data_IF_204701665363
#
_entry.id   IF_204701665363
#
_cell.length_a   1.000
_cell.length_b   1.000
_cell.length_c   1.000
_cell.angle_alpha   90.00
_cell.angle_beta   90.00
_cell.angle_gamma   90.00
#
_symmetry.space_group_name_H-M   'P 1'
#
loop_
_entity.id
_entity.type
_entity.pdbx_description
1 polymer ?
#
# COMPACT_ATOMS: atom_id res chain seq x y z
N UNK A 1 9.97 -1.39 18.47
CA UNK A 1 10.26 -1.42 16.93
C UNK A 1 11.32 -1.48 16.49
N UNK A 2 11.45 -2.14 15.12
CA UNK A 2 13.05 -2.09 14.42
C UNK A 2 13.48 -0.46 14.21
N UNK A 3 14.73 -0.06 14.22
CA UNK A 3 15.17 0.96 13.99
C UNK A 3 14.81 1.10 12.23
N UNK A 4 14.83 0.35 11.41
CA UNK A 4 14.59 1.04 10.09
C UNK A 4 13.05 0.52 9.63
N UNK A 5 12.35 0.35 10.75
CA UNK A 5 10.79 1.05 10.45
C UNK A 5 10.34 2.09 11.12
N UNK A 6 11.18 2.92 12.23
CA UNK A 6 11.00 3.90 12.80
C UNK A 6 11.21 4.80 11.91
N UNK A 7 12.44 4.23 11.08
CA UNK A 7 12.73 5.43 9.93
C UNK A 7 12.06 5.28 8.63
N UNK A 8 11.28 4.43 8.25
CA UNK A 8 10.48 4.03 7.02
C UNK A 8 9.13 5.19 7.86
N UNK A 9 8.42 5.17 9.53
CA UNK A 9 7.20 5.95 9.49
C UNK A 9 7.55 7.44 8.98
N UNK A 10 8.72 7.80 9.73
CA UNK A 10 9.02 9.18 9.82
C UNK A 10 9.36 9.85 8.19
N UNK A 11 10.01 8.93 7.31
CA UNK A 11 10.21 9.31 6.06
C UNK A 11 8.76 9.18 5.54
N UNK A 12 7.40 8.45 5.35
CA UNK A 12 5.98 8.83 5.23
C UNK A 12 5.52 10.29 5.99
N UNK A 13 5.66 10.21 7.55
CA UNK A 13 5.69 11.51 7.87
C UNK A 13 5.95 12.56 7.30
N UNK A 14 7.24 12.63 6.69
CA UNK A 14 8.27 13.75 6.05
C UNK A 14 6.99 13.93 4.86
N UNK A 15 6.68 12.79 3.97
CA UNK A 15 5.91 13.04 3.04
C UNK A 15 4.80 13.37 2.88
N UNK A 16 4.16 12.96 4.10
CA UNK A 16 2.55 13.21 4.54
C UNK A 16 2.09 14.75 4.53
N UNK A 17 3.40 15.17 5.19
CA UNK A 17 3.48 16.49 5.68
C UNK A 17 3.42 17.95 3.81
N UNK A 18 4.40 17.13 3.62
CA UNK A 18 5.00 17.89 2.46
C UNK A 18 4.06 17.93 1.33
N UNK A 19 3.42 16.69 0.79
CA UNK A 19 2.86 16.76 0.00
C UNK A 19 2.34 15.04 -0.36
N UNK A 20 1.13 15.08 0.30
CA UNK A 20 0.27 13.71 0.21
C UNK A 20 -0.13 13.03 -0.71
N UNK A 21 -0.61 13.74 -1.65
CA UNK A 21 -1.05 13.14 -2.74
C UNK A 21 0.18 12.78 -4.00
N UNK A 22 0.90 13.72 -3.75
CA UNK A 22 1.77 13.34 -4.63
C UNK A 22 3.01 12.13 -3.98
N UNK A 23 3.03 12.35 -2.69
CA UNK A 23 3.60 10.76 -1.98
C UNK A 23 2.72 9.51 -2.74
N UNK A 24 1.69 9.36 -2.76
CA UNK A 24 0.57 8.29 -2.94
C UNK A 24 0.98 7.72 -4.73
N UNK A 25 0.62 8.95 -5.30
CA UNK A 25 0.59 9.07 -7.34
C UNK A 25 1.82 10.01 -7.83
N UNK A 26 3.06 9.46 -7.62
CA UNK A 26 4.61 9.74 -7.45
C UNK A 26 4.45 10.57 -8.88
N UNK A 27 3.34 11.30 -9.79
CA UNK A 27 3.58 11.65 -11.06
C UNK A 27 4.32 13.15 -11.27
N UNK A 28 5.31 13.20 -11.74
CA UNK A 28 6.19 14.44 -11.95
C UNK A 28 5.56 15.45 -12.21
N UNK A 29 4.59 15.48 -12.85
CA UNK A 29 3.80 16.50 -13.07
C UNK A 29 2.91 17.08 -12.53
N UNK A 30 2.83 16.39 -11.37
CA UNK A 30 1.79 16.62 -9.96
C UNK A 30 2.36 17.01 -8.77
N UNK A 31 3.75 17.32 -8.99
CA UNK A 31 5.10 17.44 -7.53
C UNK A 31 4.15 18.94 -6.65
N UNK A 32 4.72 19.09 -5.65
CA UNK A 32 4.67 20.61 -4.98
C UNK A 32 2.86 20.81 -5.45
N UNK A 33 2.02 19.83 -4.95
CA UNK A 33 0.49 20.39 -4.38
C UNK A 33 0.15 20.51 -5.92
N UNK A 34 0.40 19.84 -6.94
CA UNK A 34 -0.27 20.13 -8.13
C UNK A 34 -1.46 19.33 -8.48
N UNK A 35 -1.72 18.58 -7.48
CA UNK A 35 -2.56 17.48 -7.73
C UNK A 35 -4.46 18.09 -7.19
N UNK A 36 -4.73 17.54 -8.65
CA UNK A 36 -6.45 18.43 -7.97
C UNK A 36 -6.96 17.64 -7.55
N UNK A 37 -7.39 17.27 -6.63
CA UNK A 37 -8.24 16.59 -5.45
C UNK A 37 -9.36 15.85 -6.27
N UNK A 38 -10.41 16.27 -7.03
CA UNK A 38 -11.17 15.79 -7.64
C UNK A 38 -11.09 14.89 -8.49
N UNK A 39 -9.64 15.32 -9.70
CA UNK A 39 -8.80 14.19 -10.17
C UNK A 39 -8.45 12.65 -9.30
N UNK A 40 -7.47 13.24 -8.48
CA UNK A 40 -6.40 12.48 -7.46
C UNK A 40 -7.87 11.19 -7.03
N UNK A 41 -9.37 11.89 -6.45
CA UNK A 41 -10.11 10.64 -6.07
C UNK A 41 -10.79 10.05 -7.06
N UNK A 42 -10.96 10.70 -8.46
CA UNK A 42 -11.61 10.08 -9.36
C UNK A 42 -10.55 8.83 -9.65
N UNK A 43 -9.33 8.41 -9.96
CA UNK A 43 -8.64 8.11 -9.95
C UNK A 43 -8.54 6.72 -9.12
N UNK A 44 -8.17 6.77 -8.06
CA UNK A 44 -9.26 5.88 -7.40
C UNK A 44 -10.61 5.10 -6.96
N UNK A 45 -11.68 5.95 -8.11
CA UNK A 45 -12.63 5.48 -8.56
C UNK A 45 -12.25 4.39 -9.74
N UNK A 46 -11.49 4.76 -10.71
CA UNK A 46 -11.26 3.91 -11.56
C UNK A 46 -10.33 2.88 -11.54
N UNK A 47 -9.95 2.83 -10.70
CA UNK A 47 -8.93 2.05 -10.00
C UNK A 47 -9.61 0.81 -9.46
N UNK A 48 -10.58 0.93 -8.52
CA UNK A 48 -11.86 0.55 -7.64
C UNK A 48 -12.67 -0.61 -8.76
N UNK A 49 -13.13 0.46 -9.67
CA UNK A 49 -13.91 -0.18 -11.19
C UNK A 49 -13.11 -1.79 -11.71
N UNK A 50 -11.37 -1.05 -11.76
CA UNK A 50 -11.36 -2.37 -12.43
C UNK A 50 -11.11 -3.34 -11.60
N UNK A 51 -10.74 -3.06 -10.36
CA UNK A 51 -10.96 -4.42 -9.25
C UNK A 51 -11.96 -4.73 -9.16
N UNK A 52 -13.13 -4.32 -9.16
CA UNK A 52 -14.50 -4.90 -9.11
C UNK A 52 -14.76 -5.66 -10.33
N UNK A 53 -14.20 -5.56 -11.20
CA UNK A 53 -14.31 -6.16 -12.80
C UNK A 53 -13.82 -7.56 -12.58
N UNK A 54 -12.56 -7.23 -11.92
CA UNK A 54 -11.43 -8.95 -11.49
C UNK A 54 -12.38 -9.64 -10.68
N UNK A 55 -13.08 -8.67 -9.02
CA UNK A 55 -13.71 -9.87 -8.18
C UNK A 55 -15.02 -10.17 -8.53
N UNK A 56 -15.90 -9.65 -9.65
CA UNK A 56 -16.83 -10.26 -10.35
C UNK A 56 -16.38 -11.69 -11.19
N UNK A 57 -14.94 -11.87 -12.34
CA UNK A 57 -14.37 -12.66 -13.03
C UNK A 57 -13.82 -13.48 -12.11
N UNK A 58 -12.89 -13.93 -10.89
CA UNK A 58 -12.66 -14.63 -10.19
C UNK A 58 -13.57 -14.91 -8.94
N UNK A 59 -14.65 -14.25 -9.12
CA UNK A 59 -15.92 -14.96 -8.02
C UNK A 59 -15.58 -14.85 -6.66
N UNK A 60 -14.50 -13.64 -6.47
CA UNK A 60 -13.83 -13.43 -5.20
C UNK A 60 -13.77 -11.89 -4.65
N UNK A 61 -14.29 -11.27 -3.36
CA UNK A 61 -14.58 -12.27 -2.77
C UNK A 61 -15.88 -12.68 -2.51
N UNK A 62 -16.63 -13.88 -1.88
CA UNK A 62 -17.65 -14.64 -1.33
C UNK A 62 -18.44 -13.38 -0.48
N UNK A 63 -18.03 -12.87 0.08
CA UNK A 63 -18.80 -11.64 0.92
C UNK A 63 -18.04 -10.62 0.77
N UNK A 64 -19.07 -9.51 1.14
CA UNK A 64 -18.29 -7.86 0.80
C UNK A 64 -18.67 -7.05 2.37
N UNK A 65 -18.29 -7.75 3.59
CA UNK A 65 -19.35 -7.01 4.66
C UNK A 65 -17.65 -5.70 5.24
N UNK A 66 -16.08 -6.78 4.51
CA UNK A 66 -15.18 -5.97 5.51
C UNK A 66 -13.87 -5.59 4.20
N UNK A 67 -13.68 -4.45 4.01
CA UNK A 67 -12.14 -4.17 2.84
C UNK A 67 -11.18 -3.70 3.91
N UNK A 68 -9.93 -3.86 3.72
CA UNK A 68 -8.63 -2.82 4.18
C UNK A 68 -8.07 -2.54 2.89
N UNK A 69 -8.01 -1.32 2.84
CA UNK A 69 -6.45 -0.66 1.98
C UNK A 69 -5.80 -0.28 2.74
N UNK A 70 -4.51 -1.40 2.38
CA UNK A 70 -3.36 -1.02 3.54
C UNK A 70 -1.80 -0.52 2.49
N UNK A 71 -2.14 0.69 3.62
CA UNK A 71 -1.19 1.49 3.03
C UNK A 71 -2.05 2.94 2.56
N UNK A 72 -2.88 3.35 2.93
CA UNK A 72 -4.00 4.02 2.36
C UNK A 72 -3.78 5.69 2.06
N UNK A 73 -2.68 6.21 2.88
CA UNK A 73 -2.90 7.76 2.51
C UNK A 73 -3.59 8.57 3.33
N UNK A 74 -4.34 9.37 2.14
CA UNK A 74 -5.24 10.04 2.50
C UNK A 74 -6.79 9.47 2.33
N UNK A 75 -6.66 8.67 2.07
CA UNK A 75 -7.89 7.63 1.75
C UNK A 75 -8.58 7.35 0.66
N UNK A 76 -7.60 7.56 -0.23
CA UNK A 76 -8.01 7.26 -2.33
C UNK A 76 -8.69 6.08 -2.81
N UNK A 77 -8.16 5.26 -2.59
CA UNK A 77 -9.13 3.94 -2.65
C UNK A 77 -9.93 3.75 -1.33
N UNK A 78 -9.74 3.68 -0.47
CA UNK A 78 -10.51 3.48 0.89
C UNK A 78 -11.95 4.22 0.63
N UNK A 79 -12.26 5.42 0.19
CA UNK A 79 -13.12 6.02 -0.11
C UNK A 79 -13.98 5.23 -1.77
N UNK A 80 -12.94 4.85 -2.07
CA UNK A 80 -13.64 4.45 -3.45
C UNK A 80 -14.00 2.79 -3.34
N UNK A 81 -13.72 1.93 -2.23
CA UNK A 81 -14.20 0.93 -1.87
C UNK A 81 -15.62 0.87 -1.09
N UNK A 82 -15.87 2.68 -0.75
CA UNK A 82 -16.82 2.58 0.03
C UNK A 82 -18.36 2.15 -0.59
N UNK A 83 -18.58 2.59 -1.54
CA UNK A 83 -19.67 2.02 -2.61
C UNK A 83 -20.26 0.50 -2.64
N UNK A 84 -19.05 -0.44 -2.54
CA UNK A 84 -18.71 -1.66 -2.60
C UNK A 84 -18.71 -3.22 -1.08
N UNK A 85 -18.58 -2.55 -0.32
CA UNK A 85 -17.94 -2.85 0.77
C UNK A 85 -18.98 -1.96 2.09
N UNK A 86 -19.60 -2.96 3.28
CA UNK A 86 -20.15 -2.23 4.44
C UNK A 86 -19.50 -1.38 5.10
N UNK A 87 -18.36 -2.13 5.13
CA UNK A 87 -17.19 -1.37 6.62
C UNK A 87 -15.54 -1.47 5.61
N UNK A 88 -15.08 -0.05 5.06
CA UNK A 88 -14.04 -0.04 4.87
C UNK A 88 -13.11 0.17 5.97
N UNK A 89 -11.64 -0.63 5.56
CA UNK A 89 -10.56 0.12 6.44
C UNK A 89 -9.70 0.59 5.96
N UNK A 90 -8.83 2.10 6.25
CA UNK A 90 -7.64 2.20 5.82
C UNK A 90 -6.69 2.27 6.66
N UNK A 91 -5.77 1.49 6.70
CA UNK A 91 -4.99 1.80 7.30
C UNK A 91 -3.48 2.13 6.82
N UNK A 92 -2.89 3.41 7.90
CA UNK A 92 -0.86 3.57 7.14
C UNK A 92 -0.20 3.73 8.23
N UNK A 93 0.65 3.95 8.32
CA UNK A 93 1.71 4.45 8.90
C UNK A 93 2.25 5.68 9.39
N UNK A 94 1.52 6.65 8.50
CA UNK A 94 1.92 8.13 8.96
C UNK A 94 0.58 8.72 9.60
N UNK A 95 1.19 9.38 10.29
CA UNK A 95 -0.01 10.13 11.29
C UNK A 95 -0.30 11.36 10.30
N UNK A 96 0.10 12.07 9.72
CA UNK A 96 -0.03 13.38 8.88
C UNK A 96 -1.11 12.39 7.37
N UNK A 97 -0.97 11.49 7.26
CA UNK A 97 -1.71 10.78 5.53
C UNK A 97 -2.87 10.83 6.81
N UNK A 98 -3.47 10.19 7.76
CA UNK A 98 -4.42 9.43 8.30
C UNK A 98 -5.21 10.78 8.91
N UNK A 99 -4.70 11.62 9.62
CA UNK A 99 -5.03 13.06 9.89
C UNK A 99 -5.73 13.71 8.70
N UNK A 100 -5.03 13.58 7.05
CA UNK A 100 -6.07 13.89 6.29
C UNK A 100 -6.70 13.19 5.65
N UNK A 101 -6.90 11.69 5.84
CA UNK A 101 -7.83 10.98 5.48
C UNK A 101 -8.93 10.95 5.99
N UNK A 102 -8.48 11.31 7.25
CA UNK A 102 -10.23 11.44 7.88
C UNK A 102 -10.91 13.15 8.10
N UNK A 103 -10.14 13.96 7.66
CA UNK A 103 -10.84 15.32 6.81
C UNK A 103 -11.18 15.06 5.62
N UNK A 104 -10.47 14.18 5.04
CA UNK A 104 -10.77 14.55 2.86
C UNK A 104 -12.18 13.53 2.78
N UNK A 105 -12.59 12.84 4.03
CA UNK A 105 -13.66 11.37 3.52
C UNK A 105 -14.82 11.39 4.47
N UNK A 106 -15.02 12.54 5.09
CA UNK A 106 -16.23 12.66 5.92
C UNK A 106 -17.19 12.18 5.49
N UNK A 107 -17.93 12.45 4.41
CA UNK A 107 -18.83 11.85 3.51
C UNK A 107 -19.04 10.18 3.44
N UNK A 108 -18.35 9.46 3.63
CA UNK A 108 -18.10 8.51 3.55
C UNK A 108 -18.08 7.34 5.21
N UNK A 109 -19.30 7.16 5.81
CA UNK A 109 -19.42 7.24 7.07
C UNK A 109 -19.13 6.08 7.74
N UNK A 110 -19.25 4.88 6.20
CA UNK A 110 -18.72 3.86 6.55
C UNK A 110 -16.34 2.96 5.97
N UNK A 111 -16.04 4.29 6.40
CA UNK A 111 -14.93 4.43 6.16
C UNK A 111 -14.26 4.81 7.13
N UNK A 112 -13.37 3.86 8.05
CA UNK A 112 -12.45 4.29 9.22
C UNK A 112 -11.28 3.52 8.49
N UNK A 113 -10.33 5.68 9.05
CA UNK A 113 -8.36 5.18 9.32
C UNK A 113 -8.22 5.45 10.33
N UNK A 114 -7.20 4.51 10.36
CA UNK A 114 -6.20 3.74 11.33
C UNK A 114 -4.85 3.98 11.54
N UNK A 115 -4.38 4.55 11.93
CA UNK A 115 -2.78 4.68 12.30
C UNK A 115 -1.75 3.60 12.99
N UNK A 116 -1.11 3.01 11.67
CA UNK A 116 -0.48 1.50 12.49
C UNK A 116 1.00 1.94 12.12
N UNK A 117 1.36 2.18 13.75
CA UNK A 117 3.04 2.13 14.18
C UNK A 117 3.68 0.95 14.57
N UNK A 118 2.70 -0.19 14.61
CA UNK A 118 3.57 -1.75 14.76
C UNK A 118 4.13 -2.25 13.43
N UNK A 119 4.62 -3.44 13.68
CA UNK A 119 5.26 -4.22 12.36
C UNK A 119 3.70 -5.03 11.70
N UNK A 120 3.22 -5.48 12.48
CA UNK A 120 1.87 -6.60 12.18
C UNK A 120 0.80 -5.98 12.40
N UNK A 121 -0.34 -7.14 12.09
CA UNK A 121 -1.99 -6.11 12.21
C UNK A 121 -2.81 -6.89 13.19
N UNK A 122 -2.01 -6.99 14.06
CA UNK A 122 -2.83 -7.94 15.14
C UNK A 122 -3.63 -7.24 15.76
N UNK A 123 -3.90 -5.64 15.64
CA UNK A 123 -5.20 -4.69 16.04
C UNK A 123 -6.61 -5.90 15.26
N UNK A 124 -6.39 -6.33 14.03
CA UNK A 124 -7.49 -6.96 13.51
C UNK A 124 -7.09 -8.90 13.71
N UNK A 125 -8.64 -9.44 14.06
CA UNK A 125 -8.49 -10.83 14.62
C UNK A 125 -8.28 -11.62 12.87
N UNK A 126 -7.87 -12.55 13.23
CA UNK A 126 -7.88 -13.87 12.17
C UNK A 126 -9.12 -14.17 11.24
N UNK A 127 -8.53 -13.85 10.24
CA UNK A 127 -10.37 -14.19 9.35
C UNK A 127 -11.14 -12.59 9.57
N UNK A 128 -10.43 -11.35 9.45
CA UNK A 128 -11.47 -9.86 9.64
C UNK A 128 -11.73 -9.35 8.41
N UNK A 129 -11.60 -9.79 7.66
CA UNK A 129 -10.94 -9.15 6.16
C UNK A 129 -11.82 -9.78 4.96
N UNK A 130 -12.81 -9.40 4.19
CA UNK A 130 -13.13 -10.32 3.04
C UNK A 130 -12.45 -9.67 1.69
N UNK A 131 -12.24 -8.60 1.89
CA UNK A 131 -11.17 -7.96 0.77
C UNK A 131 -10.00 -7.19 1.68
N UNK A 132 -8.84 -7.45 0.92
CA UNK A 132 -7.57 -6.79 1.26
C UNK A 132 -6.91 -6.29 0.51
N UNK A 133 -6.74 -5.19 -0.05
CA UNK A 133 -5.79 -4.42 -1.32
C UNK A 133 -4.97 -3.66 -0.98
N UNK A 134 -3.75 -3.45 -1.54
CA UNK A 134 -2.37 -3.42 -0.69
C UNK A 134 -1.48 -3.20 -2.05
N UNK A 135 -1.47 -1.80 -2.76
CA UNK A 135 -0.76 -1.51 -4.18
C UNK A 135 0.07 -0.62 -4.00
N UNK A 136 1.17 -0.03 -4.68
CA UNK A 136 2.27 0.68 -4.67
C UNK A 136 2.79 0.71 -3.24
N UNK A 137 2.59 -0.12 -1.99
CA UNK A 137 2.77 -0.35 -0.70
C UNK A 137 4.14 -0.78 0.09
N UNK A 138 3.86 -2.29 -0.50
CA UNK A 138 4.77 -3.15 0.03
C UNK A 138 6.25 -2.95 -0.49
N UNK A 139 5.94 -1.97 -1.79
CA UNK A 139 7.77 -2.27 -2.28
C UNK A 139 8.68 -0.57 -1.44
N UNK A 140 7.56 -0.14 -0.82
CA UNK A 140 8.31 0.25 -0.04
C UNK A 140 9.03 0.62 1.45
N UNK A 141 8.31 -0.83 1.65
CA UNK A 141 8.86 -1.75 3.20
C UNK A 141 10.45 -1.71 3.19
N UNK A 142 10.91 -1.55 4.35
CA UNK A 142 12.56 -1.60 4.43
C UNK A 142 13.45 -2.79 4.25
N UNK A 143 12.81 -3.95 4.03
CA UNK A 143 13.34 -5.58 4.01
C UNK A 143 12.30 -6.63 3.30
N UNK A 144 12.95 -7.22 2.53
CA UNK A 144 12.23 -8.79 2.09
C UNK A 144 11.57 -9.06 3.57
N UNK A 145 11.71 -9.23 4.50
CA UNK A 145 11.79 -9.19 5.91
C UNK A 145 10.42 -8.66 6.25
N UNK A 146 9.99 -7.41 6.15
CA UNK A 146 9.03 -6.97 6.11
C UNK A 146 7.78 -7.30 5.39
N UNK A 147 7.92 -7.26 4.26
CA UNK A 147 6.88 -7.68 3.11
C UNK A 147 6.41 -9.04 4.02
N UNK A 148 7.40 -10.19 3.76
CA UNK A 148 7.01 -11.64 4.24
C UNK A 148 6.24 -11.63 5.48
N UNK A 149 6.60 -10.59 6.35
CA UNK A 149 5.76 -10.46 7.60
C UNK A 149 4.35 -10.11 7.33
N UNK A 150 4.07 -8.62 6.47
CA UNK A 150 2.85 -8.09 6.27
C UNK A 150 2.31 -9.33 4.95
N UNK A 151 2.70 -10.12 4.49
CA UNK A 151 1.93 -11.21 3.68
C UNK A 151 1.56 -12.05 4.24
N UNK A 152 2.29 -12.74 5.33
CA UNK A 152 1.85 -13.65 6.43
C UNK A 152 0.69 -13.09 7.45
N UNK A 153 0.80 -11.89 7.50
CA UNK A 153 -0.52 -11.14 8.36
C UNK A 153 -1.48 -10.67 7.30
N UNK A 154 -1.60 -10.68 6.36
CA UNK A 154 -2.54 -10.20 5.21
C UNK A 154 -3.18 -11.71 4.73
N UNK A 155 -2.49 -12.92 5.09
CA UNK A 155 -3.36 -13.88 4.68
C UNK A 155 -4.05 -14.43 6.74
N UNK A 156 -3.10 -14.13 7.47
CA UNK A 156 -3.77 -14.18 9.12
C UNK A 156 -5.13 -13.25 9.06
N UNK A 157 -5.45 -12.52 8.56
CA UNK A 157 -6.96 -12.03 8.59
C UNK A 157 -7.48 -11.67 7.25
N UNK A 158 -7.04 -12.44 6.24
CA UNK A 158 -8.27 -12.55 5.50
C UNK A 158 -9.30 -13.94 5.81
N UNK A 159 -10.23 -13.37 5.49
CA UNK A 159 -11.39 -13.87 5.60
C UNK A 159 -11.35 -15.72 4.53
N UNK A 160 -11.70 -16.93 5.12
CA UNK A 160 -11.82 -18.05 4.77
C UNK A 160 -12.90 -17.89 2.95
N UNK A 161 -12.90 -17.90 1.67
CA UNK A 161 -13.36 -17.28 0.69
C UNK A 161 -12.75 -15.82 0.73
N UNK A 162 -11.93 -15.00 1.09
CA UNK A 162 -11.83 -13.86 1.01
C UNK A 162 -10.97 -13.26 -0.08
N UNK A 163 -10.42 -12.33 -0.62
CA UNK A 163 -10.01 -11.58 -1.82
C UNK A 163 -8.29 -11.07 -0.99
N UNK A 164 -7.24 -11.45 -1.45
CA UNK A 164 -5.97 -10.45 -0.90
C UNK A 164 -5.53 -10.28 -2.49
N UNK A 165 -5.08 -8.89 -2.84
CA UNK A 165 -5.04 -8.33 -3.79
C UNK A 165 -3.70 -7.13 -3.73
N UNK A 166 -2.18 -7.85 -3.94
CA UNK A 166 -0.95 -7.05 -3.35
C UNK A 166 -0.53 -6.90 -4.77
N UNK A 167 -0.09 -5.89 -4.60
CA UNK A 167 1.36 -5.75 -5.85
C UNK A 167 2.50 -5.71 -4.96
N UNK A 168 3.92 -6.05 -6.07
CA UNK A 168 4.94 -6.17 -5.33
C UNK A 168 5.83 -6.47 -6.40
N UNK A 169 7.30 -5.66 -6.38
CA UNK A 169 8.63 -5.45 -7.87
C UNK A 169 9.00 -6.84 -7.65
N UNK A 170 9.12 -7.43 -8.78
CA UNK A 170 9.53 -8.86 -8.74
C UNK A 170 11.11 -8.58 -8.64
N UNK A 171 11.49 -7.28 -10.15
CA UNK A 171 12.85 -7.29 -9.95
C UNK A 171 12.87 -5.52 -10.18
N UNK A 172 14.51 -5.44 -9.66
CA UNK A 172 14.55 -3.75 -9.64
C UNK A 172 15.87 -3.68 -10.81
N UNK A 173 16.55 -3.01 -11.56
CA UNK A 173 17.46 -3.33 -12.14
C UNK A 173 18.38 -2.56 -11.35
N UNK A 174 19.89 -2.90 -11.12
CA UNK A 174 20.96 -2.47 -10.37
C UNK A 174 20.92 -1.11 -10.19
N UNK A 175 21.03 -0.29 -11.21
CA UNK A 175 21.11 1.30 -11.49
C UNK A 175 20.14 1.87 -10.44
N UNK A 176 18.92 1.38 -10.23
CA UNK A 176 17.76 1.53 -9.41
C UNK A 176 18.05 0.94 -7.92
N UNK A 177 18.55 0.34 -7.71
CA UNK A 177 18.60 -0.41 -6.59
C UNK A 177 19.65 0.82 -5.70
N UNK A 178 20.42 1.51 -6.26
CA UNK A 178 21.32 2.06 -5.60
C UNK A 178 21.02 3.55 -4.89
N UNK A 179 19.81 3.47 -5.83
CA UNK A 179 18.77 5.17 -4.88
C UNK A 179 19.57 6.23 -4.49
N UNK A 180 20.47 7.32 -5.05
CA UNK A 180 21.64 8.08 -4.43
C UNK A 180 20.62 8.70 -4.43
N UNK A 181 19.38 9.30 -5.04
CA UNK A 181 18.55 10.57 -4.13
C UNK A 181 18.13 10.20 -3.09
N UNK A 182 17.60 9.04 -2.75
CA UNK A 182 17.11 8.36 -1.32
C UNK A 182 18.33 8.63 -0.32
N UNK A 183 19.73 8.19 -0.94
CA UNK A 183 21.09 8.04 0.09
C UNK A 183 21.37 9.70 1.00
N UNK A 184 21.12 10.53 -0.48
CA UNK A 184 21.49 11.69 -0.18
C UNK A 184 20.71 12.36 0.69
N UNK A 185 19.31 12.26 0.56
CA UNK A 185 18.25 12.79 1.05
C UNK A 185 18.19 12.43 2.57
N UNK A 186 18.67 11.21 3.24
CA UNK A 186 19.04 10.54 4.46
C UNK A 186 20.59 11.04 5.07
N UNK A 187 21.48 11.29 3.95
CA UNK A 187 22.63 11.91 5.03
C UNK A 187 21.99 13.13 5.35
N UNK A 188 21.74 14.02 4.17
CA UNK A 188 21.14 15.45 4.68
C UNK A 188 20.08 16.20 5.54
N UNK A 189 19.39 14.69 5.84
CA UNK A 189 18.34 14.80 7.13
C UNK A 189 19.06 14.41 8.23
N UNK A 190 20.18 13.71 8.15
CA UNK A 190 20.46 13.24 9.27
C UNK A 190 21.49 14.24 9.89
N UNK A 191 22.21 15.29 8.95
CA UNK A 191 22.44 16.39 9.67
C UNK A 191 21.55 17.85 9.98
N UNK A 192 20.30 17.04 9.89
CA UNK A 192 19.31 18.54 10.43
C UNK A 192 18.69 19.20 9.47
N UNK A 193 19.17 19.60 8.34
CA UNK A 193 18.25 19.86 7.09
C UNK A 193 16.77 19.34 6.57
N UNK A 194 16.30 20.49 7.05
CA UNK A 194 14.49 20.42 6.99
C UNK A 194 14.05 19.53 5.74
N UNK A 195 12.87 18.57 5.65
CA UNK A 195 12.38 18.12 4.93
C UNK A 195 12.11 19.14 3.74
N UNK A 196 10.83 20.06 3.85
CA UNK A 196 10.97 20.93 3.39
C UNK A 196 11.86 21.56 1.71
N UNK A 197 13.32 21.74 2.80
CA UNK A 197 14.38 21.93 1.61
C UNK A 197 14.83 21.21 1.11
N UNK A 198 14.82 19.68 1.18
CA UNK A 198 15.20 18.78 0.39
C UNK A 198 14.20 18.38 -0.63
N UNK A 199 13.11 18.61 -0.25
CA UNK A 199 12.10 18.15 -1.44
C UNK A 199 12.21 19.85 -1.81
N UNK A 200 11.83 20.66 -1.66
CA UNK A 200 11.32 21.48 -2.50
C UNK A 200 12.40 22.25 -3.54
N UNK A 201 13.86 22.31 -2.87
CA UNK A 201 15.15 23.08 -3.28
C UNK A 201 15.97 21.67 -4.15
N UNK A 202 15.97 21.15 -3.41
CA UNK A 202 16.92 20.05 -4.09
C UNK A 202 16.33 18.71 -4.76
N UNK A 203 15.04 18.79 -4.84
CA UNK A 203 14.30 17.06 -5.72
C UNK A 203 14.09 16.43 -5.06
N UNK A 204 14.53 16.51 -3.73
CA UNK A 204 15.48 15.03 -3.19
C UNK A 204 14.06 14.36 -1.99
N UNK A 205 14.01 13.12 -1.91
CA UNK A 205 12.80 12.55 -1.48
C UNK A 205 13.09 11.39 -1.02
N UNK A 206 12.97 10.60 0.33
CA UNK A 206 13.04 9.35 0.98
C UNK A 206 12.62 7.72 0.23
N UNK A 207 11.55 7.75 -0.60
CA UNK A 207 11.06 6.83 -1.10
C UNK A 207 11.80 5.86 -1.64
N UNK A 208 11.52 4.82 -0.92
CA UNK A 208 12.47 3.35 -0.91
C UNK A 208 11.52 2.49 -2.07
N UNK A 209 12.62 1.81 -2.07
CA UNK A 209 11.78 0.22 -3.87
C UNK A 209 12.74 -0.57 -2.84
N UNK A 210 12.25 -1.90 -3.01
CA UNK A 210 12.28 -3.34 -2.57
C UNK A 210 11.44 -4.29 -2.98
N UNK A 211 12.47 -5.11 -3.87
CA UNK A 211 11.21 -6.16 -4.54
C UNK A 211 11.77 -7.30 -3.86
N UNK A 212 10.82 -8.54 -4.19
CA UNK A 212 10.79 -9.85 -3.80
C UNK A 212 10.65 -10.87 -5.16
N UNK A 213 11.46 -11.99 -5.63
CA UNK A 213 11.24 -12.33 -6.74
C UNK A 213 9.70 -13.37 -6.19
N UNK A 214 8.94 -13.27 -7.64
CA UNK A 214 8.12 -13.94 -7.67
C UNK A 214 7.84 -15.08 -7.13
N UNK A 215 8.92 -16.14 -6.85
CA UNK A 215 9.02 -17.66 -6.57
C UNK A 215 8.62 -17.42 -4.88
N UNK A 216 9.53 -16.44 -4.57
CA UNK A 216 9.21 -16.22 -3.01
C UNK A 216 8.06 -15.52 -2.37
N UNK A 217 7.40 -14.81 -3.25
CA UNK A 217 6.22 -14.38 -2.72
C UNK A 217 5.38 -15.04 -3.00
N UNK A 218 5.31 -16.48 -4.21
CA UNK A 218 4.04 -17.38 -4.06
C UNK A 218 4.74 -18.63 -2.81
N UNK A 219 5.44 -19.06 -2.50
CA UNK A 219 6.24 -19.77 -1.62
C UNK A 219 5.65 -19.18 -0.24
N UNK A 220 5.78 -17.89 0.06
CA UNK A 220 5.15 -17.19 1.49
C UNK A 220 3.28 -17.91 0.86
N UNK A 221 2.85 -17.36 0.27
CA UNK A 221 1.71 -17.50 0.35
C UNK A 221 1.48 -18.81 0.19
N UNK A 222 1.81 -19.62 -0.34
CA UNK A 222 1.27 -21.21 -0.11
C UNK A 222 1.66 -21.77 1.20
N UNK A 223 3.07 -21.23 1.74
CA UNK A 223 3.40 -21.45 3.05
C UNK A 223 2.47 -20.89 4.47
N UNK A 224 1.84 -19.90 3.97
CA UNK A 224 0.67 -18.79 4.62
C UNK A 224 -0.62 -19.57 4.70
N UNK A 225 -0.86 -20.80 3.92
CA UNK A 225 -2.73 -21.39 3.50
C UNK A 225 -3.15 -20.50 2.61
N UNK A 226 -2.48 -19.64 1.58
CA UNK A 226 -3.72 -19.07 0.62
C UNK A 226 -3.54 -19.93 -0.84
N UNK A 227 -4.10 -19.59 -1.23
CA UNK A 227 -4.14 -19.82 -2.46
C UNK A 227 -4.23 -18.37 -3.69
N UNK A 228 -2.60 -18.99 -4.78
CA UNK A 228 -2.52 -17.83 -5.61
C UNK A 228 -3.52 -18.38 -7.14
N UNK A 229 -5.10 -17.10 -7.14
CA UNK A 229 -5.16 -17.25 -8.19
C UNK A 229 -4.73 -16.89 -9.40
N UNK A 230 -4.16 -15.72 -9.50
CA UNK A 230 -3.65 -15.31 -10.60
C UNK A 230 -2.00 -14.22 -10.45
N UNK A 231 -1.09 -14.44 -11.01
CA UNK A 231 -0.40 -13.49 -10.82
C UNK A 231 -0.11 -12.39 -12.09
N UNK A 232 -0.73 -11.12 -12.23
CA UNK A 232 -0.62 -10.30 -13.21
C UNK A 232 0.60 -9.64 -13.35
N UNK A 233 1.66 -9.61 -14.41
CA UNK A 233 2.69 -8.62 -14.46
C UNK A 233 1.85 -6.90 -14.69
N UNK A 234 2.58 -5.84 -14.12
CA UNK A 234 1.81 -4.88 -14.50
C UNK A 234 3.01 -3.88 -14.45
N UNK A 235 2.91 -2.75 -14.84
CA UNK A 235 3.73 -1.48 -14.54
C UNK A 235 3.63 -0.61 -13.85
N UNK A 236 2.86 -0.53 -12.68
CA UNK A 236 2.35 0.35 -11.50
C UNK A 236 3.30 0.55 -10.87
N UNK A 237 4.42 0.40 -10.29
CA UNK A 237 5.65 0.81 -9.94
C UNK A 237 6.33 1.56 -10.35
N UNK A 238 6.55 1.04 -11.95
CA UNK A 238 6.99 1.79 -12.91
C UNK A 238 7.22 1.39 -14.42
N UNK A 239 7.23 1.79 -15.37
CA UNK A 239 8.04 0.66 -16.41
C UNK A 239 9.02 0.53 -17.12
N UNK A 240 10.26 0.54 -15.93
CA UNK A 240 11.32 0.04 -15.80
C UNK A 240 11.55 -0.67 -14.39
N UNK A 241 10.78 -1.09 -14.22
CA UNK A 241 10.46 -1.94 -12.77
C UNK A 241 9.32 -3.52 -13.20
N UNK A 242 10.03 -3.96 -13.06
CA UNK A 242 9.36 -5.25 -13.20
C UNK A 242 8.18 -6.12 -11.96
N UNK A 243 7.02 -5.28 -12.31
CA UNK A 243 6.40 -6.03 -10.86
C UNK A 243 5.04 -6.78 -11.20
N UNK A 244 4.13 -7.41 -9.97
CA UNK A 244 3.26 -8.37 -10.27
C UNK A 244 2.36 -7.74 -9.42
N UNK A 245 0.68 -7.90 -9.90
CA UNK A 245 -0.03 -7.93 -9.40
C UNK A 245 -0.49 -9.52 -8.84
N UNK A 246 -0.57 -9.81 -7.34
CA UNK A 246 -1.23 -11.45 -6.92
C UNK A 246 -2.66 -10.90 -6.84
N UNK A 247 -3.37 -12.23 -7.24
CA UNK A 247 -5.10 -12.30 -6.52
C UNK A 247 -5.02 -13.46 -6.16
N UNK A 248 -4.95 -13.46 -4.94
CA UNK A 248 -5.07 -14.51 -4.09
C UNK A 248 -6.26 -14.79 -2.78
N UNK A 249 -6.76 -16.08 -2.84
CA UNK A 249 -7.97 -16.39 -2.11
C UNK A 249 -7.31 -17.34 -0.76
N UNK A 250 -7.96 -17.31 0.20
CA UNK A 250 -7.87 -18.34 1.16
C UNK A 250 -9.00 -19.36 1.45
N UNK A 251 -8.39 -20.52 0.70
CA UNK A 251 -9.90 -21.84 0.76
C UNK A 251 -10.48 -21.53 1.99
N UNK A 252 -11.87 -21.98 1.94
CA UNK A 252 -12.55 -22.20 2.82
C UNK A 252 -12.15 -23.76 3.72
N UNK A 253 -12.13 -23.88 4.93
CA UNK A 253 -11.70 -25.30 5.64
C UNK A 253 -13.26 -26.07 4.54
N UNK A 254 -12.50 -27.13 4.11
CA UNK A 254 -13.67 -27.65 3.72
C UNK A 254 -14.66 -28.15 4.46
N UNK A 255 -15.89 -28.34 4.60
CA UNK A 255 -16.83 -29.40 5.70
C UNK A 255 -17.16 -30.56 5.48
#
# INVERSE_FOLDING_TARGET
>A
MNPSLRRHQRDWEDLGDLDPCWAILAYPERRFGRWDLDEFFRSGEAEIGCLTADMQRLGYPVKRERALDFGCGVGRLTRALAPHFRHCYGVDVSAPMIAAARKLNTAFPNCEFVLNGDPDLRMFSRGHFDLIYSVLVLQHLPTRAAIAAYVADFVRVLAPGGLLVCQIPSHIPLRRRLQPRRRLYGILRSFGVAPRVLYNRLGLFPMRMTSMPEQDVRALLTAAGARVLEARADAMASTAIESRTYYVTKPSDAV
#
